data_IF_324187350894
#
_entry.id   IF_324187350894
#
_cell.length_a   1.000
_cell.length_b   1.000
_cell.length_c   1.000
_cell.angle_alpha   90.00
_cell.angle_beta   90.00
_cell.angle_gamma   90.00
#
_symmetry.space_group_name_H-M   'P 1'
#
loop_
_entity.id
_entity.type
_entity.pdbx_description
1 polymer ?
#
# COMPACT_ATOMS: atom_id res chain seq x y z
N UNK A 1 6.09 -14.13 75.94
CA UNK A 1 6.84 -12.83 75.23
C UNK A 1 7.99 -13.03 74.31
N UNK A 2 8.17 -13.45 73.07
CA UNK A 2 9.15 -13.73 72.44
C UNK A 2 8.86 -13.93 70.58
N UNK A 3 8.87 -13.23 69.95
CA UNK A 3 8.31 -13.70 68.64
C UNK A 3 9.06 -14.20 67.62
N UNK A 4 8.33 -14.70 67.06
CA UNK A 4 8.98 -15.88 65.72
C UNK A 4 8.78 -14.91 64.84
N UNK A 5 10.10 -15.00 64.02
CA UNK A 5 9.66 -14.01 63.32
C UNK A 5 9.94 -15.37 61.58
N UNK A 6 8.43 -15.34 60.94
CA UNK A 6 8.81 -15.99 59.42
C UNK A 6 9.50 -14.90 58.37
N UNK A 7 10.42 -15.45 57.91
CA UNK A 7 10.62 -14.40 56.48
C UNK A 7 9.77 -15.08 55.24
N UNK A 8 9.28 -14.09 54.65
CA UNK A 8 8.05 -14.78 53.70
C UNK A 8 9.31 -14.15 52.68
N UNK A 9 9.62 -14.62 51.89
CA UNK A 9 10.22 -14.75 50.09
C UNK A 9 9.07 -14.36 49.44
N UNK A 10 9.37 -12.97 48.91
CA UNK A 10 7.99 -12.91 47.68
C UNK A 10 9.56 -12.72 46.47
N UNK A 11 8.88 -13.67 45.55
CA UNK A 11 9.08 -13.73 44.41
C UNK A 11 8.26 -12.59 43.49
N UNK A 12 9.32 -11.45 42.86
CA UNK A 12 8.32 -10.83 42.14
C UNK A 12 8.96 -11.09 40.72
N UNK A 13 7.70 -11.63 39.66
CA UNK A 13 7.66 -12.28 38.79
C UNK A 13 7.83 -10.89 38.32
N UNK A 14 8.87 -10.62 37.31
CA UNK A 14 8.52 -9.47 36.39
C UNK A 14 8.03 -9.88 34.87
N UNK A 15 6.81 -9.67 35.07
CA UNK A 15 6.11 -10.17 33.69
C UNK A 15 6.39 -8.93 32.71
N UNK A 16 7.29 -8.56 31.72
CA UNK A 16 7.97 -8.20 30.72
C UNK A 16 6.86 -8.61 29.66
N UNK A 17 5.37 -7.82 29.98
CA UNK A 17 4.61 -7.75 28.27
C UNK A 17 5.36 -6.42 27.65
N UNK A 18 5.89 -7.55 26.39
CA UNK A 18 6.09 -6.67 25.31
C UNK A 18 4.86 -6.55 24.46
N UNK A 19 4.24 -5.11 24.67
CA UNK A 19 3.73 -4.77 23.79
C UNK A 19 3.98 -4.75 22.63
N UNK A 20 3.56 -5.96 21.55
CA UNK A 20 3.41 -5.13 20.24
C UNK A 20 2.73 -3.81 19.47
N UNK A 21 3.19 -2.72 19.73
CA UNK A 21 2.31 -2.14 19.31
C UNK A 21 1.42 -1.90 17.83
N UNK A 22 -0.12 -2.38 17.75
CA UNK A 22 -0.43 -2.12 16.79
C UNK A 22 -0.81 -0.98 17.07
N UNK A 23 -0.19 0.11 15.70
CA UNK A 23 -0.31 1.32 15.68
C UNK A 23 -2.32 1.90 15.57
N UNK A 24 -3.05 2.15 16.62
CA UNK A 24 -3.93 2.65 16.13
C UNK A 24 -3.83 3.72 15.65
N UNK A 25 -4.85 4.14 14.58
CA UNK A 25 -5.03 4.97 14.00
C UNK A 25 -5.27 6.43 15.17
N UNK A 26 -5.00 7.58 14.84
CA UNK A 26 -5.61 8.55 15.72
C UNK A 26 -7.26 8.67 15.41
N UNK A 27 -8.23 8.82 16.67
CA UNK A 27 -9.27 9.07 16.53
C UNK A 27 -10.01 9.70 15.75
N UNK A 28 -9.40 11.20 15.12
CA UNK A 28 -9.87 12.04 14.73
C UNK A 28 -9.78 12.99 16.14
N UNK A 29 -9.09 13.14 17.01
CA UNK A 29 -8.87 14.43 17.82
C UNK A 29 -7.87 15.48 17.96
N UNK A 30 -8.64 16.70 18.23
CA UNK A 30 -7.87 17.64 17.26
C UNK A 30 -7.29 18.01 17.74
N UNK A 31 -6.68 17.94 19.25
CA UNK A 31 -5.38 18.47 19.94
C UNK A 31 -4.30 18.31 19.10
N UNK A 32 -4.05 17.28 17.92
CA UNK A 32 -2.77 17.24 17.63
C UNK A 32 -2.93 17.28 15.50
N UNK A 33 -4.09 18.18 15.57
CA UNK A 33 -4.52 18.57 13.97
C UNK A 33 -3.45 19.79 13.58
N UNK A 34 -2.67 19.50 12.77
CA UNK A 34 -2.21 20.70 12.17
C UNK A 34 -3.01 21.52 10.79
N UNK A 35 -3.61 22.61 11.37
CA UNK A 35 -4.46 23.63 10.47
C UNK A 35 -3.88 24.00 9.52
N UNK A 36 -2.29 24.27 9.49
CA UNK A 36 -1.72 24.88 8.07
C UNK A 36 -1.52 23.81 7.27
N UNK A 37 -1.37 22.27 7.55
CA UNK A 37 -1.20 21.09 6.44
C UNK A 37 -2.61 20.66 6.55
N UNK A 38 -3.89 21.01 6.60
CA UNK A 38 -5.05 20.66 6.41
C UNK A 38 -6.25 21.27 5.57
N UNK A 39 -7.09 20.37 4.88
CA UNK A 39 -7.94 21.13 4.27
C UNK A 39 -9.55 20.78 4.42
N UNK A 40 -10.27 22.15 5.06
CA UNK A 40 -11.26 21.66 5.73
C UNK A 40 -12.23 22.40 4.85
N UNK A 41 -13.75 22.60 4.89
CA UNK A 41 -14.68 23.34 4.68
C UNK A 41 -14.77 23.79 5.73
N UNK A 42 -15.01 25.42 5.40
CA UNK A 42 -15.30 26.19 3.72
C UNK A 42 -14.25 26.20 3.17
N UNK A 43 -13.60 25.80 3.66
CA UNK A 43 -11.54 26.11 2.50
C UNK A 43 -11.39 27.65 2.86
N UNK A 44 -10.50 27.79 3.66
CA UNK A 44 -9.75 29.16 4.37
C UNK A 44 -9.58 29.53 3.17
N UNK A 45 -9.45 30.90 2.82
CA UNK A 45 -9.23 31.84 2.15
C UNK A 45 -9.92 31.41 0.46
N UNK A 46 -10.76 30.99 0.07
CA UNK A 46 -11.72 31.35 -0.72
C UNK A 46 -13.22 31.72 -0.83
N UNK A 47 -12.77 33.15 -1.53
CA UNK A 47 -14.27 34.26 -1.16
C UNK A 47 -13.87 34.75 0.10
N UNK A 48 -12.41 34.66 0.72
CA UNK A 48 -12.16 35.59 1.94
C UNK A 48 -11.42 36.24 1.32
N UNK A 49 -10.71 37.83 2.04
CA UNK A 49 -9.69 38.72 2.35
C UNK A 49 -8.36 37.70 3.19
N UNK A 50 -8.55 36.58 3.61
CA UNK A 50 -7.79 35.77 3.92
C UNK A 50 -6.95 35.04 2.77
N UNK A 51 -5.66 34.83 3.31
CA UNK A 51 -4.64 33.78 1.95
C UNK A 51 -4.62 32.44 2.46
N UNK A 52 -4.86 31.71 1.01
CA UNK A 52 -5.60 30.37 1.00
C UNK A 52 -3.97 29.59 2.09
N UNK A 53 -4.39 28.41 1.63
CA UNK A 53 -3.54 27.95 2.71
C UNK A 53 -3.15 26.88 1.57
N UNK A 54 -3.92 26.32 0.56
CA UNK A 54 -3.78 25.43 -0.36
C UNK A 54 -3.81 26.25 -1.70
N UNK A 55 -2.75 25.83 -2.93
CA UNK A 55 -2.96 26.38 -4.17
C UNK A 55 -3.66 25.07 -5.01
N UNK A 56 -4.92 25.77 -5.98
CA UNK A 56 -5.57 24.93 -6.59
C UNK A 56 -5.05 25.38 -7.74
N UNK A 57 -5.15 23.95 -8.94
CA UNK A 57 -4.33 23.78 -10.41
C UNK A 57 -5.19 23.31 -11.03
N UNK A 58 -5.37 23.53 -12.51
CA UNK A 58 -6.10 22.62 -13.36
C UNK A 58 -7.33 22.78 -13.59
N UNK A 59 -7.95 21.26 -13.54
CA UNK A 59 -9.89 21.58 -13.76
C UNK A 59 -10.41 21.24 -12.33
N UNK A 60 -9.28 21.85 -11.14
CA UNK A 60 -9.83 21.61 -9.52
C UNK A 60 -10.69 23.10 -9.53
N UNK A 61 -12.43 22.56 -9.20
CA UNK A 61 -13.21 23.36 -8.58
C UNK A 61 -13.75 23.04 -7.30
N UNK A 62 -13.86 24.17 -6.59
CA UNK A 62 -14.35 24.41 -5.31
C UNK A 62 -15.93 24.79 -5.03
N UNK A 63 -16.23 23.82 -4.14
CA UNK A 63 -17.77 24.42 -3.96
C UNK A 63 -17.22 24.49 -2.37
N UNK A 64 -18.61 24.98 -1.18
CA UNK A 64 -18.44 25.20 0.31
C UNK A 64 -18.74 23.57 0.33
N UNK A 65 -19.01 22.72 -0.39
CA UNK A 65 -18.82 20.80 0.23
C UNK A 65 -17.77 19.93 -0.22
N UNK A 66 -17.09 20.29 -1.25
CA UNK A 66 -15.99 19.16 -1.60
C UNK A 66 -15.11 20.16 -2.76
N UNK A 67 -13.94 19.53 -2.97
CA UNK A 67 -12.98 20.26 -3.90
C UNK A 67 -12.90 19.23 -5.16
N UNK A 68 -13.23 19.58 -5.81
CA UNK A 68 -13.39 18.82 -7.33
C UNK A 68 -12.18 18.87 -8.08
N UNK A 69 -11.49 17.72 -8.09
CA UNK A 69 -9.83 17.68 -8.18
C UNK A 69 -10.25 17.65 -10.21
N UNK A 70 -10.81 16.24 -10.62
CA UNK A 70 -11.46 16.40 -12.07
C UNK A 70 -13.03 16.28 -12.20
N UNK A 71 -13.98 16.73 -13.08
CA UNK A 71 -15.16 16.52 -13.23
C UNK A 71 -15.28 15.26 -13.99
N UNK A 72 -16.87 14.53 -13.95
CA UNK A 72 -17.14 13.44 -15.10
C UNK A 72 -16.96 14.23 -16.81
N UNK A 73 -15.53 14.27 -17.17
CA UNK A 73 -15.51 14.87 -18.32
C UNK A 73 -13.80 14.14 -18.68
N UNK A 74 -13.87 14.17 -20.04
CA UNK A 74 -12.73 13.55 -20.58
C UNK A 74 -11.42 14.61 -20.62
N UNK A 75 -10.13 13.86 -20.63
CA UNK A 75 -9.04 14.71 -21.06
C UNK A 75 -8.76 16.11 -20.01
N UNK A 76 -8.85 15.89 -18.34
CA UNK A 76 -9.08 16.87 -17.72
C UNK A 76 -8.00 16.51 -16.68
N UNK A 77 -7.03 17.30 -16.19
CA UNK A 77 -6.26 17.26 -15.07
C UNK A 77 -6.23 18.06 -13.80
N UNK A 78 -6.20 17.96 -12.55
CA UNK A 78 -6.65 18.84 -11.42
C UNK A 78 -5.81 18.80 -10.23
N UNK A 79 -5.28 19.37 -9.64
CA UNK A 79 -4.85 19.10 -8.16
C UNK A 79 -4.70 20.08 -6.96
N UNK A 80 -4.64 19.91 -6.05
CA UNK A 80 -4.28 20.70 -4.84
C UNK A 80 -2.82 20.32 -4.49
N UNK A 81 -2.29 21.71 -3.59
CA UNK A 81 -1.14 21.71 -3.34
C UNK A 81 -1.32 22.42 -1.93
N UNK A 82 -0.30 21.66 -0.43
CA UNK A 82 -0.40 23.02 0.45
C UNK A 82 1.00 23.58 0.11
N UNK A 83 0.74 24.34 0.44
CA UNK A 83 1.65 25.84 0.70
C UNK A 83 3.08 25.69 1.66
N UNK A 84 2.58 25.28 2.20
CA UNK A 84 3.62 25.16 3.68
C UNK A 84 4.32 23.86 3.42
N UNK A 85 5.43 23.21 3.49
CA UNK A 85 6.46 22.49 3.71
C UNK A 85 5.95 21.56 5.15
N UNK A 86 5.80 20.47 4.91
CA UNK A 86 5.96 20.01 6.73
C UNK A 86 6.62 19.54 7.30
N UNK A 87 7.04 19.58 8.29
CA UNK A 87 8.41 19.60 8.59
C UNK A 87 8.61 18.38 9.97
N UNK A 88 7.31 17.70 10.24
CA UNK A 88 6.70 16.68 11.02
C UNK A 88 7.83 15.28 10.51
N UNK A 89 7.91 14.66 11.59
CA UNK A 89 8.99 13.65 11.11
C UNK A 89 7.78 12.05 11.25
N UNK A 90 6.57 12.15 12.36
CA UNK A 90 5.51 11.18 12.54
C UNK A 90 4.35 12.44 11.82
N UNK A 91 3.55 11.37 10.82
CA UNK A 91 2.20 12.28 10.66
C UNK A 91 1.62 11.55 10.52
N UNK A 92 -0.02 11.36 10.47
CA UNK A 92 -1.01 10.64 10.19
C UNK A 92 -2.02 11.59 9.40
N UNK A 93 -1.89 10.99 8.06
CA UNK A 93 -3.11 12.20 6.84
C UNK A 93 -4.41 11.07 6.86
N UNK A 94 -5.69 11.69 6.92
CA UNK A 94 -6.94 11.65 7.09
C UNK A 94 -7.68 12.36 5.40
N UNK A 95 -7.92 11.42 4.46
CA UNK A 95 -8.41 11.91 3.11
C UNK A 95 -9.74 11.41 3.39
N UNK A 96 -10.67 12.61 3.58
CA UNK A 96 -12.03 12.34 3.08
C UNK A 96 -12.04 12.70 1.53
N UNK A 97 -12.50 11.49 0.76
CA UNK A 97 -13.02 11.51 -0.84
C UNK A 97 -14.15 10.84 -1.39
N UNK A 98 -14.16 11.57 -2.54
CA UNK A 98 -15.61 10.12 -3.24
C UNK A 98 -15.01 10.28 -4.70
N UNK A 99 -15.08 9.15 -5.53
CA UNK A 99 -15.02 8.84 -6.59
C UNK A 99 -16.43 8.08 -7.14
N UNK A 100 -16.81 9.38 -7.85
CA UNK A 100 -18.00 8.40 -8.81
C UNK A 100 -18.14 9.76 -10.07
N UNK A 101 -19.42 8.94 -10.78
CA UNK A 101 -19.09 9.11 -11.85
C UNK A 101 -20.22 8.04 -12.88
N UNK A 102 -20.78 8.20 -13.84
CA UNK A 102 -21.51 7.79 -14.79
C UNK A 102 -21.38 6.75 -15.92
N UNK A 103 -20.01 6.78 -15.62
CA UNK A 103 -19.39 5.50 -16.25
C UNK A 103 -20.14 4.41 -15.41
N UNK A 104 -20.89 3.33 -17.14
CA UNK A 104 -21.33 1.85 -16.37
C UNK A 104 -20.37 1.03 -16.59
N UNK A 105 -20.45 -0.32 -15.82
CA UNK A 105 -19.50 -1.06 -15.52
C UNK A 105 -17.93 -1.10 -15.51
N UNK A 106 -17.12 -0.78 -16.57
CA UNK A 106 -15.96 -0.33 -16.46
C UNK A 106 -14.86 0.68 -17.39
N UNK A 107 -16.15 1.35 -17.45
CA UNK A 107 -16.11 2.76 -18.55
C UNK A 107 -15.94 3.81 -17.56
N UNK A 108 -14.84 4.05 -16.76
CA UNK A 108 -14.66 5.22 -15.60
C UNK A 108 -13.14 5.08 -15.41
N UNK A 109 -12.58 6.60 -15.05
CA UNK A 109 -11.18 6.32 -15.06
C UNK A 109 -10.85 7.52 -14.95
N UNK A 110 -9.22 7.88 -14.58
CA UNK A 110 -8.19 6.86 -14.06
C UNK A 110 -8.13 6.61 -12.55
N UNK A 111 -8.30 7.50 -11.92
CA UNK A 111 -8.13 7.84 -10.64
C UNK A 111 -7.86 8.59 -10.33
N UNK A 112 -7.16 9.01 -8.95
CA UNK A 112 -6.38 9.94 -8.08
C UNK A 112 -5.20 9.72 -7.49
N UNK A 113 -4.25 10.44 -7.37
CA UNK A 113 -3.16 10.21 -6.00
C UNK A 113 -3.01 11.39 -5.24
N UNK A 114 -2.52 11.01 -3.54
CA UNK A 114 -2.34 11.53 -2.93
C UNK A 114 -0.58 11.76 -2.88
N UNK A 115 -0.08 12.91 -2.17
CA UNK A 115 1.15 13.45 -2.78
C UNK A 115 1.75 13.20 -1.11
N UNK A 116 3.26 13.11 -1.01
CA UNK A 116 4.27 14.06 0.14
C UNK A 116 5.34 14.06 -0.84
N UNK A 117 5.16 14.98 -1.58
CA UNK A 117 7.04 15.35 -2.64
C UNK A 117 7.42 16.65 -2.28
N UNK A 118 8.68 16.46 -2.65
CA UNK A 118 9.73 17.91 -3.12
C UNK A 118 9.14 19.38 -3.47
N UNK A 119 8.70 18.58 -4.82
CA UNK A 119 8.01 19.66 -5.89
C UNK A 119 6.52 19.85 -6.00
N UNK A 120 5.99 20.90 -5.87
CA UNK A 120 4.37 21.49 -5.73
C UNK A 120 4.00 22.18 -7.22
N UNK A 121 2.98 21.43 -7.47
CA UNK A 121 2.10 22.64 -8.90
C UNK A 121 2.37 22.34 -10.00
N UNK A 122 3.08 21.20 -10.35
CA UNK A 122 3.88 20.89 -11.73
C UNK A 122 2.97 19.57 -12.41
N UNK A 123 2.11 20.21 -13.15
CA UNK A 123 1.52 18.87 -13.81
C UNK A 123 2.00 18.09 -14.47
N UNK A 124 1.40 16.98 -14.95
CA UNK A 124 2.19 15.89 -15.15
C UNK A 124 1.44 14.59 -15.84
N UNK A 125 1.59 13.42 -16.08
CA UNK A 125 0.90 12.60 -16.73
C UNK A 125 0.49 11.57 -15.37
N UNK A 126 1.41 11.09 -14.18
CA UNK A 126 0.87 10.52 -13.09
C UNK A 126 -0.22 11.26 -12.48
N UNK A 127 -1.61 10.88 -12.47
CA UNK A 127 -2.88 11.49 -12.34
C UNK A 127 -3.05 12.80 -12.22
N UNK A 128 -2.24 13.00 -12.99
CA UNK A 128 -2.41 14.86 -13.47
C UNK A 128 -1.15 15.61 -12.65
N UNK A 129 -0.30 15.01 -11.58
CA UNK A 129 1.05 14.93 -11.19
C UNK A 129 2.05 15.00 -12.30
N UNK A 130 3.23 15.05 -12.12
CA UNK A 130 4.70 15.15 -12.52
C UNK A 130 5.09 14.16 -12.12
N UNK A 131 5.70 13.04 -13.48
CA UNK A 131 6.24 11.79 -12.97
C UNK A 131 7.51 12.41 -12.45
N UNK A 132 8.17 11.34 -12.39
CA UNK A 132 9.69 11.80 -11.64
C UNK A 132 9.87 12.26 -10.83
N UNK A 133 8.94 12.20 -9.66
CA UNK A 133 8.97 12.95 -8.08
C UNK A 133 9.67 12.08 -7.34
N UNK A 134 9.93 13.10 -6.65
CA UNK A 134 10.41 12.92 -4.97
C UNK A 134 10.12 12.96 -4.24
N UNK A 135 9.51 11.73 -3.27
CA UNK A 135 8.96 11.37 -2.29
C UNK A 135 7.79 10.44 -2.40
N UNK A 136 6.95 10.57 -1.85
CA UNK A 136 5.64 9.52 -1.15
C UNK A 136 4.45 9.95 -2.45
N UNK A 137 4.27 8.87 -3.30
CA UNK A 137 2.82 8.78 -4.02
C UNK A 137 2.06 7.96 -3.70
N UNK A 138 0.77 8.01 -3.20
CA UNK A 138 -0.50 7.19 -2.62
C UNK A 138 -1.65 7.50 -4.17
N UNK A 139 -1.81 5.96 -4.92
CA UNK A 139 -2.49 6.13 -6.06
C UNK A 139 -3.76 5.48 -5.81
N UNK A 140 -4.79 5.88 -5.76
CA UNK A 140 -6.08 4.86 -5.83
C UNK A 140 -6.48 5.22 -7.81
N UNK A 141 -6.56 4.17 -8.03
CA UNK A 141 -5.79 3.37 -9.66
C UNK A 141 -7.91 2.95 -9.71
N UNK A 142 -8.65 3.63 -11.06
CA UNK A 142 -10.11 2.79 -11.08
C UNK A 142 -9.84 1.86 -11.86
N UNK A 143 -9.00 2.10 -13.20
CA UNK A 143 -8.92 1.40 -14.04
C UNK A 143 -7.84 0.80 -14.05
N UNK A 144 -8.13 -0.72 -15.11
CA UNK A 144 -6.80 -1.60 -15.49
C UNK A 144 -6.49 -1.95 -16.93
N UNK A 145 -5.88 -0.64 -16.47
CA UNK A 145 -5.02 -0.48 -18.19
C UNK A 145 -4.03 -1.77 -18.33
N UNK A 146 -3.36 -2.65 -17.97
CA UNK A 146 -2.93 -3.65 -18.09
C UNK A 146 -3.76 -4.96 -17.92
N UNK A 147 -3.76 -5.30 -19.76
CA UNK A 147 -4.54 -6.31 -20.23
C UNK A 147 -4.69 -8.20 -19.38
N UNK A 148 -3.04 -8.01 -18.70
CA UNK A 148 -2.71 -9.13 -18.05
C UNK A 148 -2.90 -9.18 -16.50
N UNK A 149 -3.81 -7.87 -15.77
CA UNK A 149 -3.27 -7.70 -14.79
C UNK A 149 -4.35 -9.00 -13.59
N UNK A 150 -3.76 -9.61 -12.70
CA UNK A 150 -4.43 -10.19 -11.78
C UNK A 150 -4.98 -9.54 -10.82
N UNK A 151 -4.48 -8.24 -10.51
CA UNK A 151 -5.31 -7.02 -9.79
C UNK A 151 -6.73 -6.80 -9.93
N UNK A 152 -7.36 -6.81 -8.35
CA UNK A 152 -8.54 -6.61 -8.83
C UNK A 152 -8.81 -4.54 -8.63
N UNK A 153 -9.57 -4.30 -9.18
CA UNK A 153 -9.43 -2.78 -9.26
C UNK A 153 -10.96 -2.15 -8.36
N UNK A 154 -11.03 -0.98 -8.05
CA UNK A 154 -9.93 0.00 -7.92
C UNK A 154 -8.81 -0.72 -6.96
N UNK A 155 -7.46 -0.01 -7.20
CA UNK A 155 -6.37 -0.48 -6.37
C UNK A 155 -5.95 0.53 -5.94
N UNK A 156 -5.44 0.53 -4.95
CA UNK A 156 -4.20 1.42 -3.67
C UNK A 156 -3.25 0.63 -3.58
N UNK A 157 -2.31 2.09 -4.01
CA UNK A 157 -0.55 1.35 -4.12
C UNK A 157 0.16 2.82 -3.49
N UNK A 158 1.08 2.35 -3.25
CA UNK A 158 2.18 3.18 -2.84
C UNK A 158 3.58 3.22 -3.49
N UNK A 159 4.22 4.05 -3.59
CA UNK A 159 5.55 4.53 -4.49
C UNK A 159 6.40 5.30 -4.25
N UNK A 160 7.23 5.23 -3.37
CA UNK A 160 8.30 6.01 -3.28
C UNK A 160 9.43 6.22 -4.23
N UNK A 161 9.56 7.20 -4.47
CA UNK A 161 10.47 7.63 -6.08
C UNK A 161 11.77 8.48 -5.46
N UNK A 162 13.05 8.21 -6.02
CA UNK A 162 14.21 9.52 -5.44
C UNK A 162 14.59 10.47 -6.96
N UNK A 163 13.30 10.35 -8.00
CA UNK A 163 13.44 11.13 -9.08
C UNK A 163 14.01 10.14 -10.52
N UNK A 164 14.25 8.99 -10.03
CA UNK A 164 15.08 8.26 -10.87
C UNK A 164 13.71 6.94 -12.00
N UNK A 165 12.81 6.79 -10.93
CA UNK A 165 11.63 5.66 -11.76
C UNK A 165 10.59 6.54 -12.69
N UNK A 166 9.94 6.07 -13.29
CA UNK A 166 8.75 6.52 -13.83
C UNK A 166 8.02 5.65 -13.41
N UNK A 167 6.66 5.92 -13.52
CA UNK A 167 5.49 5.83 -13.28
C UNK A 167 5.14 4.85 -14.77
N UNK A 168 4.40 3.65 -14.75
CA UNK A 168 3.99 3.05 -16.05
C UNK A 168 2.82 2.79 -16.05
N UNK A 169 1.74 3.73 -16.61
CA UNK A 169 0.90 3.80 -16.74
C UNK A 169 0.13 2.64 -17.51
N UNK A 170 1.26 1.95 -18.40
CA UNK A 170 0.04 1.16 -19.01
C UNK A 170 0.66 -0.35 -18.49
N UNK A 171 1.05 -0.37 -16.92
CA UNK A 171 0.90 -1.43 -16.23
C UNK A 171 0.76 -0.89 -14.95
N UNK A 172 -0.48 0.40 -14.90
CA UNK A 172 -0.66 0.79 -13.63
C UNK A 172 -0.01 0.67 -12.45
N UNK A 173 1.77 1.07 -12.79
CA UNK A 173 2.63 1.62 -11.61
C UNK A 173 3.14 0.07 -11.59
N UNK A 174 2.37 -1.11 -11.81
CA UNK A 174 3.28 -2.01 -11.38
C UNK A 174 5.00 -2.67 -10.77
N UNK A 175 5.26 -2.07 -11.66
CA UNK A 175 6.93 -2.25 -11.82
C UNK A 175 7.88 -1.55 -10.74
N UNK A 176 7.31 -0.47 -10.14
CA UNK A 176 7.45 0.94 -9.15
C UNK A 176 6.23 0.17 -7.74
N UNK A 177 5.61 -0.17 -7.52
CA UNK A 177 4.79 -0.83 -6.71
C UNK A 177 5.56 -1.09 -5.40
N UNK A 178 5.06 -0.61 -4.37
CA UNK A 178 5.87 -0.73 -3.23
C UNK A 178 4.69 -2.15 -2.36
N UNK A 179 3.61 -1.89 -2.13
CA UNK A 179 2.58 -2.50 -1.79
C UNK A 179 1.05 -1.68 -2.06
N UNK A 180 0.06 -2.81 -1.63
CA UNK A 180 -0.95 -2.59 -2.17
C UNK A 180 -2.25 -3.19 -2.17
N UNK A 181 -3.22 -2.50 -1.89
CA UNK A 181 -4.68 -3.55 -2.10
C UNK A 181 -6.10 -3.19 -3.12
N UNK A 182 -6.47 -3.98 -2.82
CA UNK A 182 -8.11 -3.55 -3.49
C UNK A 182 -8.65 -3.40 -2.57
N UNK A 183 -9.74 -2.22 -3.64
CA UNK A 183 -10.57 -1.51 -2.21
C UNK A 183 -11.82 -1.01 -3.21
N UNK A 184 -12.87 -1.18 -3.26
CA UNK A 184 -13.97 -0.67 -3.70
C UNK A 184 -14.78 0.48 -3.31
N UNK A 185 -14.63 1.35 -3.37
CA UNK A 185 -14.10 2.95 -3.24
C UNK A 185 -14.99 3.56 -4.45
N UNK A 186 -15.39 3.30 -5.79
CA UNK A 186 -16.00 3.83 -6.42
C UNK A 186 -18.01 3.84 -6.04
N UNK A 187 -18.10 4.92 -6.79
CA UNK A 187 -19.96 5.02 -6.65
C UNK A 187 -20.50 4.20 -5.09
N UNK A 188 -20.23 4.78 -4.11
CA UNK A 188 -20.39 4.01 -2.90
C UNK A 188 -21.26 5.53 -2.13
N UNK A 189 -22.45 5.22 -1.63
CA UNK A 189 -23.30 5.92 -1.19
C UNK A 189 -22.62 6.41 0.65
N UNK A 190 -21.66 6.09 0.39
CA UNK A 190 -21.42 6.62 2.16
C UNK A 190 -20.39 7.32 2.43
N UNK A 191 -19.55 7.94 2.90
CA UNK A 191 -18.34 8.34 3.25
C UNK A 191 -17.44 7.36 2.96
N UNK A 192 -16.27 7.75 2.08
CA UNK A 192 -14.81 7.02 1.55
C UNK A 192 -13.74 7.86 2.72
N UNK A 193 -12.83 7.25 3.29
CA UNK A 193 -11.78 7.89 4.31
C UNK A 193 -10.52 6.48 3.99
N UNK A 194 -9.18 7.68 3.95
CA UNK A 194 -7.87 7.02 3.68
C UNK A 194 -7.13 7.92 4.96
N UNK A 195 -6.57 6.91 5.81
CA UNK A 195 -5.73 7.17 6.62
C UNK A 195 -4.50 6.77 6.26
N UNK A 196 -3.12 7.52 5.92
CA UNK A 196 -1.65 7.73 5.60
C UNK A 196 -0.97 8.15 7.04
N UNK A 197 -0.54 7.01 7.58
CA UNK A 197 0.48 7.07 8.71
C UNK A 197 1.70 6.89 8.54
N UNK A 198 2.34 8.23 8.66
CA UNK A 198 4.13 7.63 8.35
C UNK A 198 4.72 8.00 9.95
N UNK A 199 5.60 6.88 10.04
CA UNK A 199 6.12 6.69 11.47
C UNK A 199 7.54 6.21 11.62
N UNK A 200 8.55 6.36 12.43
CA UNK A 200 9.72 5.78 12.50
C UNK A 200 9.76 5.05 11.79
N UNK A 201 9.95 5.38 10.13
CA UNK A 201 9.93 4.47 8.99
C UNK A 201 9.05 3.49 8.51
N UNK A 202 8.38 3.20 9.04
CA UNK A 202 6.75 2.48 8.82
C UNK A 202 5.72 3.02 7.62
N UNK A 203 5.14 2.92 6.58
CA UNK A 203 4.31 3.67 5.84
C UNK A 203 3.02 2.56 6.10
N UNK A 204 2.30 3.05 6.63
CA UNK A 204 0.97 2.45 7.18
C UNK A 204 0.11 3.04 6.17
N UNK A 205 -1.24 2.68 5.87
CA UNK A 205 -2.08 2.75 4.56
C UNK A 205 -3.79 1.95 4.85
N UNK A 206 -4.37 3.03 5.51
CA UNK A 206 -5.83 2.29 5.80
C UNK A 206 -6.81 3.19 4.74
N UNK A 207 -8.08 1.83 4.71
CA UNK A 207 -9.29 2.51 4.12
C UNK A 207 -10.08 2.32 5.06
N UNK A 208 -11.53 3.21 4.90
CA UNK A 208 -13.02 2.87 5.35
C UNK A 208 -13.59 2.93 4.42
N UNK A 209 -14.43 2.13 3.75
CA UNK A 209 -15.25 2.21 2.78
C UNK A 209 -16.23 1.38 2.59
N UNK A 210 -16.60 0.55 3.53
CA UNK A 210 -17.60 -0.05 4.20
C UNK A 210 -18.89 0.12 4.92
N UNK A 211 -18.88 1.37 4.90
CA UNK A 211 -19.85 2.31 5.94
C UNK A 211 -19.83 1.28 7.73
N UNK A 212 -18.91 0.81 8.17
CA UNK A 212 -18.65 0.22 9.53
C UNK A 212 -18.16 1.17 10.18
N UNK A 213 -17.71 2.35 9.85
CA UNK A 213 -16.44 3.15 10.74
C UNK A 213 -15.30 2.31 11.40
N UNK A 214 -14.63 1.37 10.62
CA UNK A 214 -13.67 0.67 11.21
C UNK A 214 -12.35 0.67 9.87
N UNK A 215 -11.51 0.99 10.19
CA UNK A 215 -9.84 0.68 9.27
C UNK A 215 -10.00 -0.42 9.30
N UNK A 216 -9.43 -0.80 7.70
CA UNK A 216 -9.18 -1.49 6.91
C UNK A 216 -7.73 -1.26 6.76
N UNK A 217 -6.59 -2.17 7.26
CA UNK A 217 -5.31 -2.16 6.23
C UNK A 217 -5.38 -2.74 5.28
N UNK A 218 -4.80 -1.67 4.40
CA UNK A 218 -4.30 -1.89 3.18
C UNK A 218 -2.86 -2.06 3.07
N UNK A 219 -2.05 -1.17 2.94
CA UNK A 219 -0.82 -1.32 3.17
C UNK A 219 0.09 -0.93 4.61
N UNK A 220 1.35 -2.11 4.69
CA UNK A 220 1.72 -1.66 5.78
C UNK A 220 3.12 -2.31 5.75
N UNK A 221 4.20 -1.25 5.43
CA UNK A 221 5.51 -1.48 5.05
C UNK A 221 6.49 -0.94 5.81
N UNK A 222 7.74 -1.33 6.15
CA UNK A 222 8.37 -0.60 6.76
C UNK A 222 9.73 -0.43 6.28
N UNK A 223 10.53 0.47 6.75
CA UNK A 223 11.98 0.72 6.36
C UNK A 223 11.84 1.98 4.67
N UNK A 224 10.43 2.26 5.07
CA UNK A 224 10.70 3.51 3.85
C UNK A 224 11.43 4.75 4.65
N UNK A 225 12.11 5.54 3.91
CA UNK A 225 13.14 6.96 4.53
C UNK A 225 12.16 7.96 3.49
N UNK A 226 11.84 9.03 4.22
CA UNK A 226 11.04 10.07 3.82
C UNK A 226 11.65 11.55 4.16
N UNK A 227 12.33 12.99 3.54
CA UNK A 227 12.98 13.74 4.39
C UNK A 227 11.43 14.46 4.84
N UNK A 228 11.99 15.24 6.00
CA UNK A 228 10.81 16.27 6.20
C UNK A 228 10.99 17.44 5.23
N UNK A 229 10.55 18.56 5.10
CA UNK A 229 10.32 19.87 4.20
C UNK A 229 9.92 19.20 2.76
N UNK A 230 9.10 18.38 2.67
CA UNK A 230 8.33 18.41 1.11
C UNK A 230 6.71 18.97 1.57
N UNK A 231 6.14 18.62 0.80
CA UNK A 231 4.45 19.22 0.15
C UNK A 231 3.53 18.17 0.68
N UNK A 232 2.23 18.16 0.82
CA UNK A 232 1.75 17.29 0.80
C UNK A 232 0.82 17.86 -0.41
N UNK A 233 -0.30 17.23 -1.38
CA UNK A 233 -0.76 17.57 -2.30
C UNK A 233 -2.19 16.24 -3.12
N UNK A 234 -2.86 16.56 -3.36
CA UNK A 234 -3.86 15.59 -4.14
C UNK A 234 -4.17 15.72 -5.76
N UNK A 235 -3.89 14.92 -6.46
CA UNK A 235 -3.88 15.12 -7.90
C UNK A 235 -4.73 14.14 -8.81
N UNK A 236 -5.67 14.43 -9.58
CA UNK A 236 -6.52 13.35 -10.72
C UNK A 236 -6.40 13.86 -12.06
N UNK A 237 -6.46 12.95 -12.75
CA UNK A 237 -6.50 12.77 -14.58
C UNK A 237 -7.64 11.81 -14.67
N UNK A 238 -8.25 12.48 -16.46
CA UNK A 238 -9.56 11.53 -16.76
C UNK A 238 -8.99 11.75 -18.24
N UNK A 239 -8.85 10.29 -18.70
CA UNK A 239 -8.53 10.06 -20.05
C UNK A 239 -9.68 9.92 -21.05
N UNK A 240 -9.73 9.04 -22.14
CA UNK A 240 -10.91 9.03 -22.50
C UNK A 240 -12.27 8.43 -21.26
N UNK A 241 -11.69 7.73 -20.79
CA UNK A 241 -12.27 8.06 -19.22
C UNK A 241 -12.68 8.88 -18.37
N UNK A 242 -13.87 8.36 -17.07
CA UNK A 242 -13.75 9.85 -16.88
C UNK A 242 -14.70 9.18 -15.67
N UNK A 243 -14.40 10.00 -14.13
CA UNK A 243 -15.09 10.01 -13.45
C UNK A 243 -14.80 11.10 -12.32
N UNK A 244 -16.01 11.81 -11.36
CA UNK A 244 -15.53 12.89 -10.91
C UNK A 244 -14.47 12.80 -9.68
N UNK A 245 -13.69 13.91 -9.25
CA UNK A 245 -12.86 13.13 -8.22
C UNK A 245 -12.81 14.45 -7.56
N UNK A 246 -13.77 13.80 -6.22
CA UNK A 246 -14.17 15.18 -4.91
C UNK A 246 -13.06 14.84 -4.01
N UNK A 247 -12.24 15.51 -3.33
CA UNK A 247 -11.56 15.83 -2.21
C UNK A 247 -12.78 16.22 -1.15
N UNK A 248 -12.77 15.82 -0.45
CA UNK A 248 -13.59 16.62 0.76
C UNK A 248 -13.21 17.47 2.11
N UNK A 249 -12.33 16.29 2.26
CA UNK A 249 -10.92 16.81 3.30
C UNK A 249 -9.92 16.29 3.53
N UNK A 250 -8.81 16.44 3.62
CA UNK A 250 -7.54 16.27 3.96
C UNK A 250 -7.23 16.88 5.52
N UNK A 251 -7.01 15.91 6.47
CA UNK A 251 -6.74 16.31 7.73
C UNK A 251 -5.15 15.46 8.67
N UNK A 252 -4.38 16.47 8.21
CA UNK A 252 -2.70 16.09 9.11
C UNK A 252 -2.59 16.12 10.65
N UNK A 253 -2.24 15.01 11.40
CA UNK A 253 -2.15 14.94 12.64
C UNK A 253 -0.72 14.52 13.12
N UNK A 254 -0.27 14.96 14.33
CA UNK A 254 1.20 15.06 14.63
C UNK A 254 1.14 14.39 15.40
N UNK A 255 2.15 13.51 15.06
CA UNK A 255 2.36 11.85 16.48
C UNK A 255 3.11 12.43 17.04
N UNK A 256 2.50 11.80 18.85
CA UNK A 256 3.89 12.49 19.81
C UNK A 256 4.47 11.51 19.49
N UNK A 257 5.91 10.77 19.06
CA UNK A 257 7.07 9.97 19.07
C UNK A 257 7.97 10.27 19.49
N UNK A 258 8.62 9.54 20.59
CA UNK A 258 9.65 9.94 21.18
C UNK A 258 10.95 9.04 20.08
N UNK A 259 11.93 10.21 19.86
CA UNK A 259 13.13 9.99 18.66
C UNK A 259 14.42 10.18 19.95
N UNK A 260 14.81 9.25 19.68
CA UNK A 260 16.57 9.23 20.10
C UNK A 260 17.11 10.01 20.17
N UNK A 261 18.02 10.55 20.70
CA UNK A 261 19.01 11.88 20.59
C UNK A 261 19.86 12.18 19.31
N UNK A 262 20.15 10.54 18.99
CA UNK A 262 20.84 9.86 17.84
C UNK A 262 20.11 10.49 16.29
N UNK A 263 19.26 10.60 16.42
CA UNK A 263 17.91 10.34 15.59
C UNK A 263 17.32 12.03 15.41
N UNK A 264 17.74 13.10 16.32
CA UNK A 264 17.38 14.22 16.72
C UNK A 264 18.60 14.77 16.12
N UNK A 265 19.98 14.61 16.04
CA UNK A 265 21.07 15.05 15.26
C UNK A 265 21.25 14.80 13.71
N UNK A 266 19.90 13.89 13.46
CA UNK A 266 20.10 13.97 11.86
C UNK A 266 19.34 15.14 11.39
N UNK A 267 20.12 15.78 10.21
CA UNK A 267 19.37 17.25 9.30
C UNK A 267 18.26 15.91 8.18
N UNK A 268 17.31 15.39 9.00
CA UNK A 268 15.94 15.42 8.37
C UNK A 268 15.22 15.80 6.88
N UNK A 269 15.93 17.09 6.68
CA UNK A 269 15.51 17.65 5.11
C UNK A 269 16.41 16.96 4.24
N UNK A 270 17.48 16.50 4.24
CA UNK A 270 18.65 15.83 3.26
C UNK A 270 18.32 14.05 3.34
N UNK A 271 17.86 13.73 3.96
CA UNK A 271 17.08 12.35 3.61
C UNK A 271 16.79 11.89 1.98
N UNK A 272 17.40 11.50 1.74
CA UNK A 272 16.73 10.42 -0.03
C UNK A 272 15.70 9.91 -0.25
N UNK A 273 14.44 9.91 -0.37
CA UNK A 273 13.35 8.99 -0.17
C UNK A 273 13.64 7.87 -1.03
N UNK A 274 13.66 6.29 -0.34
CA UNK A 274 14.03 5.53 -0.63
C UNK A 274 13.09 4.43 0.22
N UNK A 275 13.14 3.17 0.05
CA UNK A 275 13.03 1.85 0.79
C UNK A 275 14.07 0.72 1.03
N UNK A 276 14.41 0.96 2.61
CA UNK A 276 15.26 0.41 2.96
C UNK A 276 14.27 -1.70 3.06
N UNK A 277 14.52 -2.39 1.90
CA UNK A 277 14.43 -3.51 1.98
C UNK A 277 14.65 -4.12 2.80
N UNK A 278 14.72 -4.55 4.05
CA UNK A 278 14.65 -5.79 4.77
C UNK A 278 14.06 -7.01 4.06
N UNK A 279 14.64 -7.69 3.33
CA UNK A 279 14.44 -8.56 2.01
C UNK A 279 13.03 -9.49 3.09
N UNK A 280 11.87 -8.94 2.35
CA UNK A 280 11.09 -10.02 2.91
C UNK A 280 11.02 -11.46 2.69
N UNK A 281 11.46 -12.75 3.82
CA UNK A 281 11.41 -14.18 3.09
C UNK A 281 11.20 -14.45 1.96
N UNK A 282 10.53 -14.14 0.93
CA UNK A 282 9.84 -14.09 -0.14
C UNK A 282 9.97 -13.67 -1.20
N UNK A 283 10.94 -14.62 -1.58
CA UNK A 283 11.17 -14.14 -3.13
C UNK A 283 12.95 -14.17 -3.28
N UNK A 284 13.97 -14.82 -2.54
CA UNK A 284 14.79 -15.20 -3.39
C UNK A 284 15.64 -16.07 -3.09
N UNK A 285 14.95 -17.27 -3.84
CA UNK A 285 15.01 -18.16 -4.85
C UNK A 285 15.54 -17.93 -6.32
N UNK A 286 16.93 -17.28 -6.24
CA UNK A 286 18.00 -16.90 -7.05
C UNK A 286 19.00 -17.83 -6.34
N UNK A 287 19.30 -18.74 -6.11
CA UNK A 287 20.42 -19.50 -6.03
C UNK A 287 21.76 -19.39 -7.03
N UNK A 288 22.49 -18.43 -6.42
CA UNK A 288 23.95 -18.25 -7.42
C UNK A 288 24.87 -19.05 -7.60
N UNK A 289 24.51 -20.03 -6.89
CA UNK A 289 25.58 -21.52 -6.53
C UNK A 289 24.56 -22.64 -7.70
N UNK A 290 24.86 -22.95 -8.66
CA UNK A 290 24.59 -24.22 -9.54
C UNK A 290 24.76 -25.41 -8.73
N UNK A 291 24.08 -25.80 -7.51
CA UNK A 291 25.27 -27.24 -6.93
C UNK A 291 23.79 -27.71 -6.90
N UNK A 292 23.36 -28.74 -7.59
CA UNK A 292 22.33 -29.53 -7.18
C UNK A 292 23.45 -30.73 -6.30
N UNK A 293 23.91 -30.22 -5.27
CA UNK A 293 23.86 -31.54 -4.03
C UNK A 293 22.10 -31.95 -3.55
N UNK A 294 22.20 -32.89 -3.83
CA UNK A 294 20.89 -33.58 -3.03
C UNK A 294 21.26 -33.59 -1.65
N UNK A 295 20.24 -32.93 -1.25
CA UNK A 295 20.40 -32.92 0.18
C UNK A 295 20.07 -34.52 1.01
N UNK A 296 21.10 -34.51 1.74
CA UNK A 296 21.02 -36.26 2.68
C UNK A 296 18.95 -36.43 3.04
N UNK A 297 18.78 -37.95 2.01
CA UNK A 297 17.95 -38.13 2.26
C UNK A 297 17.57 -38.90 3.43
N UNK A 298 16.30 -38.06 3.95
CA UNK A 298 15.85 -38.36 5.42
C UNK A 298 15.35 -39.75 5.13
N UNK A 299 15.64 -40.57 6.13
CA UNK A 299 15.08 -42.13 6.02
C UNK A 299 13.99 -42.40 5.63
N UNK A 300 12.75 -41.55 5.95
CA UNK A 300 11.49 -41.54 5.44
C UNK A 300 11.66 -41.70 3.96
N UNK A 301 12.50 -40.39 3.53
CA UNK A 301 12.18 -40.49 1.95
C UNK A 301 12.63 -41.38 1.50
N UNK A 302 13.83 -42.04 1.73
CA UNK A 302 14.28 -43.62 1.25
C UNK A 302 13.24 -44.30 1.05
N UNK A 303 12.82 -44.58 2.18
CA UNK A 303 11.67 -46.02 2.67
C UNK A 303 10.69 -45.35 1.37
N UNK A 304 9.80 -44.53 1.19
CA UNK A 304 9.06 -43.91 0.32
C UNK A 304 9.77 -44.24 -1.12
N UNK A 305 10.70 -43.83 -1.40
CA UNK A 305 11.18 -44.45 -2.77
C UNK A 305 11.73 -45.79 -3.32
N UNK A 306 11.74 -46.34 -2.35
CA UNK A 306 11.79 -48.17 -2.37
C UNK A 306 10.57 -48.44 -2.34
N UNK A 307 9.30 -48.27 -1.90
CA UNK A 307 7.92 -48.65 -1.56
C UNK A 307 7.59 -48.60 -3.29
N UNK A 308 7.68 -47.08 -3.70
CA UNK A 308 7.60 -46.33 -4.77
C UNK A 308 7.86 -47.33 -6.04
N UNK A 309 8.86 -47.55 -5.84
CA UNK A 309 10.18 -48.36 -7.30
C UNK A 309 9.47 -50.14 -6.90
N UNK A 310 9.07 -50.71 -5.48
CA UNK A 310 8.36 -51.42 -6.18
C UNK A 310 7.27 -51.82 -6.16
N UNK A 311 6.59 -50.79 -5.84
CA UNK A 311 5.23 -50.84 -6.47
C UNK A 311 5.23 -51.19 -7.91
N UNK A 312 6.18 -49.77 -8.26
CA UNK A 312 6.41 -49.92 -9.52
C UNK A 312 6.66 -51.15 -10.41
N UNK A 313 7.29 -51.50 -10.15
CA UNK A 313 8.27 -53.33 -10.98
C UNK A 313 6.98 -54.29 -10.34
N UNK A 314 6.13 -54.27 -9.48
CA UNK A 314 4.76 -55.67 -9.38
C UNK A 314 4.21 -54.80 -10.11
N UNK A 315 3.88 -53.73 -10.65
CA UNK A 315 2.60 -53.18 -11.91
C UNK A 315 3.45 -53.33 -13.42
N UNK A 316 4.50 -53.04 -13.32
CA UNK A 316 5.24 -53.62 -14.53
C UNK A 316 4.72 -55.11 -15.32
N UNK A 317 5.29 -56.00 -13.97
CA UNK A 317 5.74 -57.41 -14.34
C UNK A 317 3.91 -58.09 -13.98
N UNK A 318 3.11 -57.49 -13.19
CA UNK A 318 1.48 -57.60 -13.83
C UNK A 318 1.70 -57.12 -15.49
N UNK A 319 1.72 -56.18 -15.89
CA UNK A 319 1.44 -55.70 -17.27
C UNK A 319 2.03 -56.30 -18.10
N UNK A 320 3.00 -56.64 -18.23
CA UNK A 320 3.86 -57.65 -18.75
C UNK A 320 3.70 -59.03 -19.09
N UNK A 321 3.25 -59.42 -17.79
CA UNK A 321 2.14 -61.19 -17.21
C UNK A 321 0.96 -61.18 -18.31
N UNK A 322 0.37 -60.06 -18.29
CA UNK A 322 -1.26 -59.79 -19.08
C UNK A 322 -0.95 -60.19 -20.41
N UNK A 323 -0.12 -58.73 -20.93
CA UNK A 323 0.70 -58.32 -22.49
C UNK A 323 1.01 -60.27 -23.10
N UNK A 324 1.85 -60.61 -22.34
CA UNK A 324 2.99 -62.05 -22.27
C UNK A 324 1.74 -63.14 -22.82
N UNK A 325 0.41 -63.19 -21.83
CA UNK A 325 -0.64 -64.34 -22.09
C UNK A 325 -1.75 -63.95 -23.40
N UNK A 326 -1.96 -62.29 -23.21
CA UNK A 326 -2.83 -62.31 -24.42
C UNK A 326 -2.26 -62.37 -25.57
N UNK A 327 -0.63 -62.21 -25.84
CA UNK A 327 0.26 -62.41 -27.36
C UNK A 327 0.56 -64.04 -27.01
N UNK A 328 0.23 -64.94 -26.35
CA UNK A 328 -0.08 -66.51 -26.03
C UNK A 328 -1.08 -66.67 -26.95
N UNK A 329 -2.34 -66.38 -26.60
CA UNK A 329 -3.51 -66.79 -26.87
C UNK A 329 -3.90 -66.26 -28.12
N UNK A 330 -3.14 -65.50 -28.48
CA UNK A 330 -3.50 -64.58 -30.23
C UNK A 330 -2.66 -65.40 -31.02
N UNK A 331 -1.56 -66.07 -30.31
CA UNK A 331 -0.62 -67.32 -31.07
C UNK A 331 -1.01 -68.54 -31.61
N UNK A 332 -2.19 -68.89 -30.96
CA UNK A 332 -2.91 -69.99 -30.68
C UNK A 332 -3.82 -70.19 -31.55
N UNK A 333 -4.24 -69.34 -32.40
CA UNK A 333 -5.36 -69.33 -33.33
C UNK A 333 -4.70 -69.34 -34.53
N UNK A 334 -3.70 -69.22 -34.97
CA UNK A 334 -3.22 -69.75 -36.46
C UNK A 334 -1.63 -70.56 -36.49
N UNK A 335 -2.67 -72.31 -35.65
CA UNK A 335 -1.93 -73.12 -36.32
C UNK A 335 -3.51 -74.46 -36.01
#
# INVERSE_FOLDING_TARGET
>A
MAAARGSLLLLLLHNSLVQLASGDITDGNSEHLKREHSLIKPYQGVGSSSMPLWDFGGSTMLTSQYVRLTPDDRSKRGSIWNRMPCHLKDWELHVQFKVHGLGKKNLHGDGFAVWYTKDRLITGTVFGSRDNFHGLGLFIDTYPNDENTDRAFPYVSAMVNNGSMSYDHGKDGRPSELSGCSSELRNVDHDTYLAIRYSRGRLTVMTDVEDKNEWKECIDISGVRLPTGYYFGASSATGDLSDNHDIISMKLYQLTVEHTPEDESIDWTKIEPSVSLLKSPKDNIDDPTGNFRSGPLTGWKVFLLLLCALLGIIVCAVVGAVVFQKRQERNKRFY
#
